data_IF_653480332275
#
_entry.id   IF_653480332275
#
_cell.length_a   1.000
_cell.length_b   1.000
_cell.length_c   1.000
_cell.angle_alpha   90.00
_cell.angle_beta   90.00
_cell.angle_gamma   90.00
#
_symmetry.space_group_name_H-M   'P 1'
#
loop_
_entity.id
_entity.type
_entity.pdbx_description
1 polymer ?
#
# COMPACT_ATOMS: atom_id res chain seq x y z
N UNK A 1 -8.74 -11.50 -8.49
CA UNK A 1 -8.92 -10.37 -9.63
C UNK A 1 -7.40 -10.59 -10.61
N UNK A 2 -8.06 -10.53 -11.96
CA UNK A 2 -6.03 -10.64 -12.60
C UNK A 2 -6.42 -8.95 -13.04
N UNK A 3 -4.63 -8.58 -13.46
CA UNK A 3 -5.03 -7.32 -14.06
C UNK A 3 -3.39 -7.10 -14.84
N UNK A 4 -3.55 -6.85 -16.16
CA UNK A 4 -2.51 -6.03 -16.60
C UNK A 4 -1.94 -4.97 -16.01
N UNK A 5 -0.82 -4.99 -15.97
CA UNK A 5 0.23 -3.77 -15.86
C UNK A 5 0.29 -2.78 -16.76
N UNK A 6 -0.17 -1.76 -17.22
CA UNK A 6 -0.20 -0.49 -18.20
C UNK A 6 1.11 0.27 -18.14
N UNK A 7 1.36 0.81 -16.86
CA UNK A 7 2.09 1.57 -16.53
C UNK A 7 3.18 1.32 -15.37
N UNK A 8 4.52 1.01 -15.69
CA UNK A 8 5.54 0.38 -14.65
C UNK A 8 5.45 1.46 -13.41
N UNK A 9 5.81 0.60 -12.06
CA UNK A 9 6.32 1.00 -11.36
C UNK A 9 7.33 1.16 -10.39
N UNK A 10 7.82 1.53 -9.96
CA UNK A 10 9.26 1.59 -9.02
C UNK A 10 8.71 2.18 -7.51
N UNK A 11 9.31 0.98 -6.71
CA UNK A 11 9.14 1.39 -5.33
C UNK A 11 10.00 2.43 -5.08
N UNK A 12 9.90 3.41 -4.45
CA UNK A 12 10.77 4.65 -3.51
C UNK A 12 11.21 4.00 -2.47
N UNK A 13 10.71 3.36 -1.61
CA UNK A 13 10.47 2.75 -0.47
C UNK A 13 11.25 1.00 -0.07
N UNK A 14 12.67 0.74 -0.53
CA UNK A 14 13.34 -0.14 -0.25
C UNK A 14 13.19 -0.95 0.76
N UNK A 15 12.79 -0.37 1.83
CA UNK A 15 12.53 -0.77 3.19
C UNK A 15 10.94 -0.45 3.51
N UNK A 16 9.97 -1.20 3.30
CA UNK A 16 8.92 -1.05 4.18
C UNK A 16 8.30 -1.06 5.26
N UNK A 17 7.38 0.01 5.63
CA UNK A 17 7.16 -0.13 7.06
C UNK A 17 6.13 -1.61 7.11
N UNK A 18 6.25 -2.17 8.00
CA UNK A 18 5.64 -3.46 8.46
C UNK A 18 5.42 -3.19 9.83
N UNK A 19 3.89 -3.08 9.95
CA UNK A 19 2.92 -3.36 11.12
C UNK A 19 2.15 -4.50 11.48
N UNK A 20 2.16 -4.86 12.63
CA UNK A 20 1.52 -5.69 13.43
C UNK A 20 0.21 -5.01 14.23
N UNK A 21 -0.81 -5.50 14.39
CA UNK A 21 -2.16 -5.21 14.83
C UNK A 21 -1.38 -5.33 16.70
N UNK A 22 -2.23 -3.86 16.50
CA UNK A 22 -1.54 -3.38 18.13
C UNK A 22 -0.53 -2.80 18.28
N UNK A 23 0.87 -2.37 17.08
CA UNK A 23 1.68 -1.75 17.13
C UNK A 23 1.52 -0.22 16.99
N UNK A 24 2.27 0.16 18.27
CA UNK A 24 2.34 1.39 17.74
C UNK A 24 2.84 2.57 17.04
N UNK A 25 2.59 3.42 16.86
CA UNK A 25 3.08 4.31 15.56
C UNK A 25 2.71 6.17 15.65
N UNK A 26 3.53 6.30 15.35
CA UNK A 26 3.67 8.06 14.94
C UNK A 26 2.76 8.55 13.58
N UNK A 27 1.77 8.94 13.88
CA UNK A 27 0.92 9.42 12.97
C UNK A 27 1.16 10.88 12.74
N UNK A 28 1.89 10.82 11.51
CA UNK A 28 2.01 12.58 10.61
C UNK A 28 0.83 12.86 9.48
N UNK A 29 1.47 13.44 8.31
CA UNK A 29 0.98 13.85 7.62
C UNK A 29 -0.38 12.92 6.91
N UNK A 30 -1.17 13.84 6.46
CA UNK A 30 -2.03 13.01 5.33
C UNK A 30 -1.88 13.40 3.92
N UNK A 31 -1.75 12.60 3.12
CA UNK A 31 -1.51 12.50 1.33
C UNK A 31 -1.89 13.63 1.29
N UNK A 32 -1.70 14.78 0.55
CA UNK A 32 -2.38 15.60 -0.29
C UNK A 32 -1.83 15.78 -1.56
N UNK A 33 -2.27 14.94 -2.84
CA UNK A 33 -1.43 15.02 -4.09
C UNK A 33 -3.19 15.12 -5.28
N UNK A 34 -2.79 15.67 -6.59
CA UNK A 34 -3.50 15.47 -7.37
C UNK A 34 -4.04 13.97 -7.99
N UNK A 35 -3.41 13.43 -7.35
CA UNK A 35 -4.10 11.67 -7.67
C UNK A 35 -5.15 11.05 -6.67
N UNK A 36 -5.54 12.20 -5.65
CA UNK A 36 -6.86 11.21 -4.82
C UNK A 36 -6.46 10.18 -3.71
N UNK A 37 -4.84 10.16 -3.72
CA UNK A 37 -4.63 9.26 -2.84
C UNK A 37 -5.12 9.38 -1.20
N UNK A 38 -6.97 9.73 -1.62
CA UNK A 38 -6.64 10.17 0.09
C UNK A 38 -7.20 9.16 1.00
N UNK A 39 -6.91 9.90 2.49
CA UNK A 39 -6.66 8.22 3.43
C UNK A 39 -5.50 8.01 3.53
N UNK A 40 -4.73 8.16 2.81
CA UNK A 40 -2.99 7.79 3.51
C UNK A 40 -2.68 8.86 4.37
N UNK A 41 -2.40 7.89 5.34
CA UNK A 41 -1.17 8.78 6.31
C UNK A 41 0.45 8.50 6.39
N UNK A 42 0.97 9.31 6.60
CA UNK A 42 2.81 8.81 6.55
C UNK A 42 2.65 8.46 8.46
N UNK A 43 3.09 7.14 8.36
CA UNK A 43 3.35 7.00 10.14
C UNK A 43 4.89 6.36 9.80
N UNK A 44 5.14 6.36 10.81
CA UNK A 44 6.60 6.05 11.60
C UNK A 44 6.70 5.55 13.16
N UNK A 45 7.49 4.55 13.00
CA UNK A 45 7.58 4.18 14.38
C UNK A 45 9.09 4.38 15.09
N UNK A 46 9.11 4.01 16.34
CA UNK A 46 10.72 4.36 17.04
C UNK A 46 11.84 3.78 16.00
N UNK A 47 11.83 2.18 15.38
CA UNK A 47 12.44 1.67 14.58
C UNK A 47 12.29 1.43 13.12
N UNK A 48 11.11 2.56 12.52
CA UNK A 48 11.44 2.43 11.26
C UNK A 48 11.02 4.09 10.65
N UNK A 49 11.86 4.83 9.67
CA UNK A 49 12.12 5.93 9.62
C UNK A 49 10.54 6.44 8.97
N UNK A 50 9.54 5.68 7.85
CA UNK A 50 8.51 5.59 8.36
C UNK A 50 7.63 5.16 6.86
N UNK A 51 6.50 5.16 6.33
CA UNK A 51 5.61 4.58 5.34
C UNK A 51 4.17 5.09 5.57
N UNK A 52 3.64 5.14 4.06
CA UNK A 52 2.09 5.30 3.97
C UNK A 52 1.12 4.35 4.52
N UNK A 53 0.47 5.00 5.30
CA UNK A 53 -0.23 3.72 6.06
C UNK A 53 -2.38 4.25 6.03
N UNK A 54 -2.78 3.28 5.51
CA UNK A 54 -3.87 3.53 4.90
C UNK A 54 -4.83 4.04 6.53
N UNK A 55 -5.58 5.54 6.22
CA UNK A 55 -6.05 5.78 7.56
C UNK A 55 -7.25 4.69 8.36
N UNK A 56 -7.84 3.80 7.41
CA UNK A 56 -8.97 2.92 7.99
C UNK A 56 -7.91 1.98 9.03
N UNK A 57 -7.23 1.37 8.65
CA UNK A 57 -6.29 0.53 9.51
C UNK A 57 -5.29 1.26 11.00
N UNK A 58 -5.37 2.72 10.99
CA UNK A 58 -4.76 3.21 12.14
C UNK A 58 -6.15 3.96 12.94
N UNK A 59 -5.98 3.43 14.36
CA UNK A 59 -6.16 4.32 15.70
C UNK A 59 -5.83 4.82 16.05
N UNK A 60 -6.25 6.53 16.26
CA UNK A 60 -5.61 7.22 16.55
C UNK A 60 -5.65 7.61 18.23
N UNK A 61 -4.99 7.48 18.91
CA UNK A 61 -4.84 7.32 20.42
C UNK A 61 -4.95 8.88 20.90
N UNK A 62 -5.16 8.59 22.53
CA UNK A 62 -5.87 10.51 22.74
C UNK A 62 -4.10 11.43 23.04
N UNK A 63 -3.50 10.98 22.92
CA UNK A 63 -2.01 11.33 22.95
C UNK A 63 -2.15 12.05 21.12
N UNK A 64 -1.80 13.19 20.62
CA UNK A 64 -1.30 14.00 19.60
C UNK A 64 -0.20 13.18 19.10
N UNK A 65 -0.76 12.94 18.11
CA UNK A 65 0.04 12.37 16.92
C UNK A 65 0.70 10.81 17.39
N UNK A 66 -0.03 10.02 18.01
CA UNK A 66 -0.13 9.09 18.69
C UNK A 66 -1.26 8.10 17.75
N UNK A 67 -1.12 6.91 17.65
CA UNK A 67 -1.72 5.91 17.09
C UNK A 67 -1.37 4.51 17.10
N UNK A 68 -2.24 3.39 16.87
CA UNK A 68 -2.23 1.85 16.43
C UNK A 68 -2.73 1.74 15.84
N UNK A 69 -1.93 0.36 15.06
CA UNK A 69 -2.21 -0.48 13.72
C UNK A 69 -3.29 -1.36 14.15
N UNK A 70 -4.53 -1.58 13.70
CA UNK A 70 -6.08 -1.76 13.69
C UNK A 70 -5.77 -3.43 13.47
N UNK A 71 -5.06 -3.94 12.48
CA UNK A 71 -4.69 -4.63 11.34
C UNK A 71 -3.36 -4.90 11.03
N UNK A 72 -2.71 -6.13 10.87
CA UNK A 72 -1.27 -6.48 10.17
C UNK A 72 -0.97 -5.87 8.53
N UNK A 73 -0.29 -5.07 8.68
CA UNK A 73 0.33 -4.26 7.22
C UNK A 73 1.39 -4.06 6.75
N UNK A 74 1.63 -3.94 5.17
CA UNK A 74 3.12 -3.37 5.35
C UNK A 74 2.76 -2.74 4.04
N UNK A 75 3.61 -1.65 4.18
CA UNK A 75 3.87 -0.61 3.33
C UNK A 75 4.74 -0.92 1.72
N UNK A 76 4.63 -2.25 1.50
CA UNK A 76 5.65 -2.89 0.55
C UNK A 76 4.91 -2.55 -0.77
N UNK A 77 5.55 -1.73 -1.44
CA UNK A 77 5.31 -1.69 -2.82
C UNK A 77 6.18 -2.79 -3.78
N UNK A 78 5.15 -3.31 -5.08
CA UNK A 78 5.91 -3.61 -5.93
C UNK A 78 6.17 -3.40 -7.38
N UNK A 79 7.43 -3.59 -7.46
CA UNK A 79 8.58 -3.24 -9.14
C UNK A 79 7.50 -4.10 -10.10
N UNK A 80 6.95 -2.94 -11.04
CA UNK A 80 6.26 -4.39 -11.92
C UNK A 80 6.90 -3.32 -13.59
N UNK A 81 6.30 -4.07 -14.63
CA UNK A 81 6.79 -3.73 -15.59
C UNK A 81 5.50 -3.34 -16.92
N UNK A 82 5.34 -2.98 -17.30
CA UNK A 82 4.45 -2.91 -18.82
C UNK A 82 4.08 -3.81 -19.30
N UNK A 83 3.09 -4.85 -19.67
CA UNK A 83 2.64 -6.31 -19.65
C UNK A 83 2.54 -7.54 -18.51
N UNK A 84 3.57 -6.91 -17.21
CA UNK A 84 3.38 -7.51 -16.41
C UNK A 84 1.96 -8.25 -15.78
N UNK A 85 1.56 -9.57 -15.38
CA UNK A 85 0.42 -9.91 -14.81
C UNK A 85 0.15 -10.21 -13.65
N UNK A 86 -0.71 -9.26 -12.64
CA UNK A 86 -0.33 -9.34 -11.39
C UNK A 86 -2.55 -9.70 -10.93
N UNK A 87 -2.18 -10.52 -9.99
CA UNK A 87 -3.63 -11.13 -9.12
C UNK A 87 -3.86 -10.05 -7.92
N UNK A 88 -4.54 -9.00 -7.88
CA UNK A 88 -5.21 -8.29 -7.31
C UNK A 88 -5.83 -9.04 -6.02
N UNK A 89 -5.26 -8.93 -4.88
CA UNK A 89 -6.27 -9.38 -3.71
C UNK A 89 -6.97 -8.50 -2.85
N UNK A 90 -6.39 -7.06 -2.55
CA UNK A 90 -7.15 -6.35 -2.19
C UNK A 90 -6.95 -4.62 -2.69
N UNK A 91 -8.15 -3.82 -2.76
CA UNK A 91 -7.80 -2.37 -3.00
C UNK A 91 -8.02 -1.58 -2.28
N UNK A 92 -7.59 -0.54 -1.35
CA UNK A 92 -7.24 0.65 -0.36
C UNK A 92 -6.82 1.93 -1.30
N UNK A 93 -7.22 2.50 -1.09
CA UNK A 93 -7.34 4.52 -1.37
C UNK A 93 -6.39 4.37 -2.92
N UNK A 94 -6.70 3.66 -3.90
CA UNK A 94 -6.40 4.57 -5.80
C UNK A 94 -5.20 2.87 -5.63
N UNK A 95 -4.72 2.02 -4.52
CA UNK A 95 -4.05 1.51 -4.60
C UNK A 95 -4.62 -0.71 -4.46
N UNK A 96 -3.62 -0.99 -4.99
CA UNK A 96 -4.11 -2.62 -5.37
C UNK A 96 -2.96 -3.14 -4.96
N UNK A 97 -3.13 -4.05 -3.53
CA UNK A 97 -1.95 -5.19 -3.20
C UNK A 97 -2.30 -6.37 -4.01
N UNK A 98 -1.29 -6.93 -4.95
CA UNK A 98 -0.97 -7.69 -5.97
C UNK A 98 -0.25 -8.57 -5.66
N UNK A 99 -0.19 -10.17 -6.20
CA UNK A 99 0.43 -10.90 -6.19
C UNK A 99 1.41 -11.13 -8.03
N UNK A 100 2.01 -11.03 -7.86
CA UNK A 100 2.95 -11.63 -9.94
C UNK A 100 3.06 -13.39 -9.49
N UNK A 101 2.51 -13.70 -10.26
CA UNK A 101 2.37 -15.49 -10.01
C UNK A 101 3.83 -15.57 -10.91
N UNK A 102 4.26 -15.35 -12.16
CA UNK A 102 5.96 -15.31 -12.55
C UNK A 102 6.41 -15.98 -11.73
N UNK A 103 7.03 -15.00 -10.59
CA UNK A 103 8.27 -14.59 -9.32
C UNK A 103 7.74 -14.79 -7.67
N UNK A 104 6.50 -15.05 -7.68
CA UNK A 104 6.11 -14.63 -6.09
C UNK A 104 6.06 -13.62 -5.57
N UNK A 105 5.94 -12.05 -6.09
CA UNK A 105 6.21 -10.94 -5.85
C UNK A 105 5.02 -10.07 -4.87
N UNK A 106 5.08 -9.77 -4.14
CA UNK A 106 3.90 -9.01 -3.64
C UNK A 106 3.98 -7.82 -2.77
N UNK A 107 3.35 -7.02 -3.42
CA UNK A 107 3.45 -5.95 -2.95
C UNK A 107 2.22 -4.21 -3.45
N UNK A 108 2.17 -3.28 -2.90
CA UNK A 108 1.17 -2.46 -3.46
C UNK A 108 1.45 -1.96 -4.88
N UNK A 109 0.58 -1.69 -6.03
CA UNK A 109 0.40 -1.29 -7.08
C UNK A 109 -0.55 -0.02 -7.32
N UNK A 110 -0.13 0.61 -7.62
CA UNK A 110 -1.35 1.83 -8.39
C UNK A 110 -2.16 1.41 -9.22
N UNK A 111 -3.37 1.44 -8.71
CA UNK A 111 -4.57 0.96 -9.02
C UNK A 111 -4.50 1.86 -10.93
N UNK A 112 -4.47 3.11 -11.05
CA UNK A 112 -4.22 3.48 -12.10
C UNK A 112 -3.17 3.09 -12.98
N UNK A 113 -2.50 1.96 -12.75
CA UNK A 113 -1.51 1.39 -13.84
C UNK A 113 -1.74 -0.10 -13.83
N UNK A 114 -3.17 -0.17 -13.41
CA UNK A 114 -3.65 -1.49 -13.69
C UNK A 114 -4.56 -1.53 -14.50
N UNK A 115 -5.07 -2.27 -15.45
CA UNK A 115 -6.06 -3.01 -16.63
C UNK A 115 -6.96 -4.13 -15.82
N UNK A 116 -8.34 -4.20 -15.50
CA UNK A 116 -8.56 -5.28 -14.97
C UNK A 116 -8.70 -6.36 -16.44
N UNK A 117 -8.46 -7.54 -16.34
CA UNK A 117 -8.81 -8.54 -17.31
C UNK A 117 -9.85 -9.18 -17.01
N UNK A 118 -10.75 -10.01 -18.51
CA UNK A 118 -12.06 -10.83 -18.17
C UNK A 118 -11.83 -11.73 -17.51
N UNK A 119 -12.13 -12.34 -16.76
CA UNK A 119 -12.30 -13.76 -16.06
C UNK A 119 -12.71 -14.97 -18.04
N UNK A 120 -11.82 -15.36 -18.24
CA UNK A 120 -11.93 -16.08 -19.02
C UNK A 120 -13.16 -17.33 -18.81
N UNK A 121 -13.96 -17.02 -19.55
CA UNK A 121 -15.23 -17.85 -19.06
C UNK A 121 -15.60 -19.00 -19.93
#
# INVERSE_FOLDING_TARGET
MQYLVTTPHRSEYPKPLVLKQGDFLKVGERYQGPENWDNWIYCSTDEHAGGWVPEQIIERLPDPGAGRALQDYSALEMNVDKGDLVQGEKILNGWCWCLRPQDGALGWVPLSHLSPLPADN
#
